data_IF_398128239192
#
_entry.id   IF_398128239192
#
_cell.length_a   1.000
_cell.length_b   1.000
_cell.length_c   1.000
_cell.angle_alpha   90.00
_cell.angle_beta   90.00
_cell.angle_gamma   90.00
#
_symmetry.space_group_name_H-M   'P 1'
#
loop_
_entity.id
_entity.type
_entity.pdbx_description
1 polymer ?
#
# COMPACT_ATOMS: atom_id res chain seq x y z
N UNK A 1 15.33 64.11 -12.76
CA UNK A 1 15.68 63.50 -11.21
C UNK A 1 14.55 63.92 -10.32
N UNK A 2 13.64 65.26 -10.29
CA UNK A 2 12.76 65.57 -9.61
C UNK A 2 11.45 64.19 -9.77
N UNK A 3 11.01 63.93 -10.84
CA UNK A 3 10.07 62.64 -11.24
C UNK A 3 10.64 61.14 -10.09
N UNK A 4 11.40 60.74 -9.99
CA UNK A 4 11.95 59.34 -9.69
C UNK A 4 11.76 59.77 -8.19
N UNK A 5 12.20 61.28 -7.60
CA UNK A 5 11.64 61.06 -5.83
C UNK A 5 10.81 61.18 -5.53
N UNK A 6 9.55 61.80 -6.29
CA UNK A 6 8.26 61.83 -6.15
C UNK A 6 7.65 60.46 -6.49
N UNK A 7 8.64 59.72 -7.29
CA UNK A 7 7.48 58.37 -7.85
C UNK A 7 8.50 57.51 -6.36
N UNK A 8 9.13 57.31 -5.75
CA UNK A 8 9.77 56.98 -4.69
C UNK A 8 8.98 57.71 -3.31
N UNK A 9 8.67 58.56 -3.40
CA UNK A 9 7.75 59.19 -2.26
C UNK A 9 6.32 58.58 -2.15
N UNK A 10 6.20 58.13 -3.59
CA UNK A 10 4.68 57.64 -3.60
C UNK A 10 4.54 55.94 -3.29
N UNK A 11 5.57 55.30 -3.54
CA UNK A 11 5.84 54.05 -3.34
C UNK A 11 6.25 53.62 -2.41
N UNK A 12 6.55 54.84 -1.22
CA UNK A 12 6.97 54.91 0.21
C UNK A 12 5.99 55.06 1.09
N UNK A 13 4.71 55.88 0.39
CA UNK A 13 3.45 56.17 1.33
C UNK A 13 2.29 55.04 0.55
N UNK A 14 2.15 54.01 0.16
CA UNK A 14 1.54 53.45 -0.57
C UNK A 14 1.74 51.94 -0.46
N UNK A 15 1.65 51.06 -0.64
CA UNK A 15 0.90 50.46 -0.10
C UNK A 15 0.67 50.02 1.48
N UNK A 16 -0.89 49.44 1.95
CA UNK A 16 -1.25 48.75 3.15
C UNK A 16 -1.09 47.31 3.71
N UNK A 17 0.42 47.38 3.28
CA UNK A 17 1.00 45.85 3.84
C UNK A 17 0.39 45.66 5.07
N UNK A 18 0.15 46.40 6.07
CA UNK A 18 -0.31 46.48 7.30
C UNK A 18 -1.80 45.86 7.42
N UNK A 19 -2.57 46.10 6.00
CA UNK A 19 -3.94 45.65 6.15
C UNK A 19 -3.60 44.28 5.42
N UNK A 20 -2.80 44.17 4.47
CA UNK A 20 -2.74 42.54 3.82
C UNK A 20 -2.14 41.25 4.64
N UNK A 21 -1.40 42.05 5.42
CA UNK A 21 -0.58 41.18 6.78
C UNK A 21 -1.27 40.60 7.62
N UNK A 22 -2.48 41.80 8.07
CA UNK A 22 -3.77 41.41 8.80
C UNK A 22 -5.00 40.74 8.39
N UNK A 23 -4.92 40.92 7.07
CA UNK A 23 -6.09 39.66 6.15
C UNK A 23 -4.97 38.35 6.10
N UNK A 24 -4.13 38.25 5.64
CA UNK A 24 -3.60 37.00 5.75
C UNK A 24 -2.94 36.26 7.11
N UNK A 25 -2.90 37.09 8.31
CA UNK A 25 -3.58 36.42 9.68
C UNK A 25 -4.58 36.05 9.83
N UNK A 26 -5.97 36.53 9.57
CA UNK A 26 -6.89 36.26 9.80
C UNK A 26 -7.39 35.21 9.34
N UNK A 27 -7.16 35.48 7.58
CA UNK A 27 -7.08 33.63 6.66
C UNK A 27 -6.86 32.56 7.40
N UNK A 28 -5.39 32.66 7.94
CA UNK A 28 -4.57 31.92 8.83
C UNK A 28 -5.48 31.18 9.76
N UNK A 29 -5.47 32.31 10.89
CA UNK A 29 -6.57 32.24 12.18
C UNK A 29 -8.02 30.97 11.68
N UNK A 30 -8.55 31.66 10.62
CA UNK A 30 -9.61 31.23 10.43
C UNK A 30 -9.55 30.01 9.63
N UNK A 31 -8.69 29.46 9.05
CA UNK A 31 -8.52 27.93 8.47
C UNK A 31 -8.25 27.13 9.65
N UNK A 32 -7.46 27.70 10.44
CA UNK A 32 -6.82 27.04 11.75
C UNK A 32 -8.14 26.66 12.73
N UNK A 33 -8.84 26.98 12.69
CA UNK A 33 -10.26 26.92 13.53
C UNK A 33 -11.26 25.81 12.10
N UNK A 34 -10.93 26.07 11.14
CA UNK A 34 -11.57 24.90 10.34
C UNK A 34 -11.25 23.64 10.71
N UNK A 35 -9.81 23.70 10.56
CA UNK A 35 -9.26 22.22 10.42
C UNK A 35 -9.32 21.46 11.99
N UNK A 36 -9.43 22.52 13.06
CA UNK A 36 -9.83 22.11 14.56
C UNK A 36 -11.06 21.20 14.91
N UNK A 37 -12.25 22.41 14.04
CA UNK A 37 -13.81 21.71 14.04
C UNK A 37 -13.55 20.59 13.45
N UNK A 38 -13.47 20.31 12.12
CA UNK A 38 -13.46 19.41 11.77
C UNK A 38 -12.56 18.24 12.10
N UNK A 39 -11.10 17.92 12.70
CA UNK A 39 -11.03 16.82 13.47
C UNK A 39 -11.73 16.89 15.00
N UNK A 40 -12.48 17.72 15.20
CA UNK A 40 -13.15 17.69 16.81
C UNK A 40 -14.22 16.84 16.19
N UNK A 41 -14.68 17.34 15.37
CA UNK A 41 -16.41 16.57 14.56
C UNK A 41 -16.08 14.63 14.12
N UNK A 42 -15.01 14.68 14.09
CA UNK A 42 -14.12 13.20 13.63
C UNK A 42 -13.86 12.71 14.19
N UNK A 43 -13.50 13.35 15.49
CA UNK A 43 -13.04 12.60 16.80
C UNK A 43 -14.58 11.82 17.29
N UNK A 44 -15.15 13.15 17.68
CA UNK A 44 -16.94 12.81 17.61
C UNK A 44 -17.40 11.44 17.42
N UNK A 45 -17.73 11.37 15.87
CA UNK A 45 -18.01 10.53 15.01
C UNK A 45 -17.62 9.30 15.09
N UNK A 46 -16.43 8.99 15.21
CA UNK A 46 -15.68 7.97 15.86
C UNK A 46 -15.78 7.50 17.00
N UNK A 47 -16.17 8.01 17.99
CA UNK A 47 -16.33 7.53 19.23
C UNK A 47 -17.68 7.22 19.39
N UNK A 48 -18.59 7.99 18.66
CA UNK A 48 -20.30 7.45 18.67
C UNK A 48 -20.48 6.19 17.82
N UNK A 49 -20.08 5.85 16.71
CA UNK A 49 -19.76 4.46 15.84
C UNK A 49 -18.97 4.01 16.84
N UNK A 50 -17.80 3.60 17.62
CA UNK A 50 -17.23 3.04 18.66
C UNK A 50 -18.05 2.14 20.04
N UNK A 51 -18.76 3.40 19.99
CA UNK A 51 -19.77 3.41 21.55
C UNK A 51 -21.04 2.25 20.61
N UNK A 52 -21.66 3.04 19.83
CA UNK A 52 -22.96 2.15 19.00
C UNK A 52 -22.52 0.39 18.71
N UNK A 53 -21.27 0.33 18.09
CA UNK A 53 -20.54 -0.89 17.89
C UNK A 53 -20.69 -1.85 18.73
N UNK A 54 -19.69 -1.30 20.24
CA UNK A 54 -19.71 -1.92 21.32
C UNK A 54 -21.34 -1.83 21.92
N UNK A 55 -22.00 -1.40 22.01
CA UNK A 55 -23.61 -1.31 22.64
C UNK A 55 -24.08 -2.70 21.54
N UNK A 56 -23.86 -2.66 20.46
CA UNK A 56 -24.76 -3.66 19.93
C UNK A 56 -24.07 -5.39 20.30
N UNK A 57 -22.79 -5.22 20.07
CA UNK A 57 -22.26 -6.56 20.64
C UNK A 57 -22.42 -7.07 22.04
N UNK A 58 -22.47 -5.87 23.08
CA UNK A 58 -22.98 -5.92 24.13
C UNK A 58 -24.66 -7.00 24.61
N UNK A 59 -25.21 -6.26 23.76
CA UNK A 59 -26.55 -6.36 23.03
C UNK A 59 -26.82 -8.03 22.88
N UNK A 60 -26.07 -8.31 22.01
CA UNK A 60 -26.25 -9.87 21.50
C UNK A 60 -26.02 -10.80 22.17
N UNK A 61 -24.58 -10.54 22.97
CA UNK A 61 -23.63 -11.43 23.92
C UNK A 61 -24.91 -11.50 25.42
N UNK A 62 -25.36 -10.18 25.71
CA UNK A 62 -26.58 -10.61 26.66
C UNK A 62 -27.91 -11.22 26.07
N UNK A 63 -27.94 -11.28 24.94
CA UNK A 63 -29.17 -12.31 24.29
C UNK A 63 -28.98 -13.53 24.16
N UNK A 64 -27.44 -14.37 23.94
CA UNK A 64 -27.27 -15.41 23.53
C UNK A 64 -27.04 -16.11 25.14
N UNK A 65 -26.35 -15.21 26.54
CA UNK A 65 -26.86 -15.44 27.95
C UNK A 65 -27.88 -15.83 28.49
N UNK A 66 -29.35 -15.02 28.16
CA UNK A 66 -30.19 -14.86 28.45
C UNK A 66 -30.77 -16.28 28.38
N UNK A 67 -31.03 -16.82 26.74
CA UNK A 67 -31.09 -17.77 25.73
C UNK A 67 -30.60 -19.46 26.53
N UNK A 68 -29.30 -19.21 26.92
CA UNK A 68 -28.65 -19.82 27.34
C UNK A 68 -29.08 -20.35 28.65
N UNK A 69 -29.42 -19.30 29.64
CA UNK A 69 -29.96 -19.60 31.22
C UNK A 69 -31.40 -20.23 31.04
N UNK A 70 -32.18 -19.53 30.26
CA UNK A 70 -33.94 -20.39 30.34
C UNK A 70 -33.22 -21.59 29.86
N UNK A 71 -32.84 -21.93 28.74
CA UNK A 71 -33.52 -23.52 28.21
C UNK A 71 -32.31 -24.87 29.60
N UNK A 72 -32.18 -23.70 30.44
CA UNK A 72 -31.07 -24.56 31.49
C UNK A 72 -32.26 -24.77 32.47
N UNK A 73 -32.77 -23.51 32.73
CA UNK A 73 -33.42 -24.00 33.50
C UNK A 73 -35.00 -24.69 33.54
N UNK A 74 -35.12 -24.59 32.41
CA UNK A 74 -36.27 -25.47 31.70
C UNK A 74 -36.02 -27.15 31.48
N UNK A 75 -34.02 -27.52 31.61
CA UNK A 75 -34.16 -29.10 31.62
C UNK A 75 -34.26 -29.40 29.91
N UNK A 76 -34.98 -28.80 28.90
CA UNK A 76 -35.34 -28.37 27.75
C UNK A 76 -34.02 -28.37 26.71
N UNK A 77 -33.02 -28.78 27.01
CA UNK A 77 -31.82 -28.50 25.44
C UNK A 77 -31.81 -30.02 24.74
N UNK A 78 -32.04 -29.68 23.30
CA UNK A 78 -31.34 -30.64 22.27
C UNK A 78 -30.07 -30.03 21.53
N UNK A 79 -29.53 -30.93 21.15
CA UNK A 79 -27.85 -31.33 20.36
C UNK A 79 -28.42 -29.76 19.79
N UNK A 80 -29.47 -29.67 18.79
CA UNK A 80 -29.60 -29.01 18.05
C UNK A 80 -29.42 -27.09 18.73
N UNK A 81 -30.14 -27.34 19.38
CA UNK A 81 -29.68 -26.15 20.74
C UNK A 81 -28.34 -25.24 20.62
N UNK A 82 -27.56 -26.42 21.17
CA UNK A 82 -26.41 -26.27 21.32
C UNK A 82 -25.60 -26.06 20.34
N UNK A 83 -25.59 -26.72 19.00
CA UNK A 83 -25.19 -26.74 18.30
C UNK A 83 -25.71 -24.97 17.28
N UNK A 84 -26.56 -24.38 17.33
CA UNK A 84 -27.21 -23.00 16.98
C UNK A 84 -26.70 -22.16 18.19
N UNK A 85 -26.02 -22.47 19.39
CA UNK A 85 -25.61 -21.39 20.41
C UNK A 85 -24.25 -21.45 19.76
N UNK A 86 -23.64 -22.41 19.60
CA UNK A 86 -22.29 -22.45 19.36
C UNK A 86 -22.01 -21.26 17.74
N UNK A 87 -23.00 -21.55 16.93
CA UNK A 87 -22.86 -20.70 15.61
C UNK A 87 -23.03 -19.19 15.86
N UNK A 88 -23.57 -18.87 16.60
CA UNK A 88 -24.64 -17.39 17.34
C UNK A 88 -23.45 -16.85 17.63
N UNK A 89 -22.04 -17.99 18.71
CA UNK A 89 -20.86 -17.82 19.45
C UNK A 89 -19.88 -17.32 18.39
N UNK A 90 -19.44 -17.90 17.68
CA UNK A 90 -18.28 -18.09 16.66
C UNK A 90 -18.79 -16.49 15.55
N UNK A 91 -20.28 -16.73 15.12
CA UNK A 91 -20.86 -15.66 14.67
C UNK A 91 -20.64 -14.11 15.20
N UNK A 92 -20.73 -13.97 16.41
CA UNK A 92 -20.28 -12.93 17.49
C UNK A 92 -18.96 -12.66 17.45
N UNK A 93 -18.21 -14.05 17.56
CA UNK A 93 -16.67 -13.87 17.47
C UNK A 93 -16.05 -13.36 16.55
N UNK A 94 -16.66 -14.19 15.29
CA UNK A 94 -16.45 -12.83 13.74
C UNK A 94 -17.04 -11.78 13.76
N UNK A 95 -18.04 -11.31 14.43
CA UNK A 95 -18.30 -9.64 14.84
C UNK A 95 -17.27 -9.29 15.69
N UNK A 96 -16.86 -9.24 16.43
CA UNK A 96 -16.06 -8.96 17.25
C UNK A 96 -14.90 -8.79 16.58
N UNK A 97 -14.05 -9.87 15.86
CA UNK A 97 -12.74 -9.69 15.37
C UNK A 97 -13.03 -8.62 13.89
N UNK A 98 -14.56 -8.43 13.30
CA UNK A 98 -14.52 -7.55 12.32
C UNK A 98 -15.10 -6.33 13.09
N UNK A 99 -14.72 -5.68 14.00
CA UNK A 99 -14.26 -4.30 14.72
C UNK A 99 -15.07 -3.40 13.45
N UNK A 100 -16.00 -2.48 13.55
CA UNK A 100 -16.19 -1.60 12.42
C UNK A 100 -14.83 -1.21 11.26
N UNK A 101 -14.50 -1.46 10.01
CA UNK A 101 -13.88 -1.20 9.31
C UNK A 101 -13.57 0.71 9.31
N UNK A 102 -13.72 1.82 9.77
CA UNK A 102 -13.70 2.71 9.98
C UNK A 102 -12.34 3.04 8.99
N UNK A 103 -13.55 3.44 7.61
CA UNK A 103 -12.55 4.22 6.89
C UNK A 103 -12.22 5.75 6.99
N UNK A 104 -11.11 5.88 7.11
CA UNK A 104 -11.03 7.92 6.73
C UNK A 104 -10.65 7.66 5.36
N UNK A 105 -11.42 8.59 4.85
CA UNK A 105 -11.72 9.02 3.41
C UNK A 105 -11.29 10.39 3.34
N UNK A 106 -9.89 11.03 2.60
CA UNK A 106 -9.74 11.96 2.22
C UNK A 106 -10.34 12.58 1.00
N UNK A 107 -11.07 13.57 1.00
CA UNK A 107 -11.66 14.17 0.12
C UNK A 107 -10.45 15.27 -0.43
N UNK A 108 -9.71 14.70 -1.71
CA UNK A 108 -8.79 15.28 -2.37
C UNK A 108 -9.32 16.76 -3.04
N UNK A 109 -10.88 17.01 -3.43
CA UNK A 109 -11.45 18.20 -4.26
C UNK A 109 -11.42 19.51 -3.19
N UNK A 110 -11.06 19.39 -2.12
CA UNK A 110 -11.08 20.74 -1.12
C UNK A 110 -9.97 21.04 -1.06
N UNK A 111 -9.50 22.68 -1.10
CA UNK A 111 -8.28 23.27 -0.35
C UNK A 111 -7.76 22.92 1.23
N UNK A 112 -8.71 22.14 1.58
CA UNK A 112 -8.84 22.42 3.23
C UNK A 112 -8.94 20.38 3.12
N UNK A 113 -8.65 19.50 3.70
CA UNK A 113 -8.67 18.31 3.68
C UNK A 113 -10.01 18.10 4.40
N UNK A 114 -10.96 17.75 4.09
CA UNK A 114 -12.18 17.05 4.68
C UNK A 114 -12.47 15.67 4.95
N UNK A 115 -12.30 15.30 5.98
CA UNK A 115 -11.82 13.75 6.68
C UNK A 115 -13.41 13.56 6.71
N UNK A 116 -14.24 12.60 5.87
CA UNK A 116 -15.25 11.85 5.62
C UNK A 116 -15.23 10.34 6.52
N UNK A 117 -15.75 9.85 7.49
CA UNK A 117 -15.76 8.74 8.09
C UNK A 117 -16.99 8.35 7.49
N UNK A 118 -16.93 6.85 6.98
CA UNK A 118 -17.86 6.14 6.35
C UNK A 118 -17.98 4.82 6.91
N UNK A 119 -19.17 4.82 7.71
CA UNK A 119 -19.75 3.22 8.11
C UNK A 119 -20.28 2.41 7.47
N UNK A 120 -19.68 1.35 6.85
CA UNK A 120 -20.16 0.23 6.52
C UNK A 120 -20.67 -0.89 6.66
N UNK A 121 -21.78 -1.43 6.93
CA UNK A 121 -22.63 -2.28 7.65
C UNK A 121 -22.38 -4.02 6.87
N UNK A 122 -22.43 -3.62 5.41
CA UNK A 122 -22.34 -4.40 4.69
C UNK A 122 -20.97 -5.54 4.07
N UNK A 123 -20.34 -6.25 4.73
CA UNK A 123 -18.93 -6.76 4.08
C UNK A 123 -19.31 -7.19 3.03
N UNK A 124 -20.02 -7.30 2.12
CA UNK A 124 -20.19 -7.80 1.00
C UNK A 124 -20.59 -6.83 -0.22
N UNK A 125 -20.77 -5.95 -0.14
CA UNK A 125 -20.64 -4.71 -0.73
C UNK A 125 -19.07 -3.77 -1.18
N UNK A 126 -18.52 -3.77 0.02
CA UNK A 126 -17.23 -3.67 -0.04
C UNK A 126 -16.21 -3.89 -0.55
N UNK A 127 -16.08 -5.03 -1.15
CA UNK A 127 -15.33 -5.89 -2.07
C UNK A 127 -15.15 -5.35 -3.17
N UNK A 128 -16.41 -4.22 -3.89
CA UNK A 128 -16.77 -4.25 -4.85
C UNK A 128 -16.85 -2.36 -5.55
N UNK A 129 -16.08 -1.58 -4.34
CA UNK A 129 -16.08 0.20 -4.09
C UNK A 129 -15.09 0.24 -4.32
N UNK A 130 -13.89 -0.81 -4.06
CA UNK A 130 -12.58 -0.55 -3.60
C UNK A 130 -12.01 -0.29 -4.96
N UNK A 131 -12.01 0.15 -5.77
CA UNK A 131 -11.46 0.41 -7.28
C UNK A 131 -10.67 1.77 -7.41
N UNK A 132 -11.01 2.82 -6.47
CA UNK A 132 -11.00 4.52 -6.50
C UNK A 132 -9.62 4.89 -6.17
N UNK A 133 -8.93 4.00 -4.90
CA UNK A 133 -7.85 4.28 -4.57
C UNK A 133 -7.31 3.22 -4.48
N UNK A 134 -7.56 1.58 -4.93
CA UNK A 134 -6.84 0.55 -4.61
C UNK A 134 -5.61 0.78 -5.49
N UNK A 135 -4.36 0.29 -4.92
CA UNK A 135 -3.38 -0.99 -5.85
C UNK A 135 -3.85 -2.07 -6.43
N UNK A 136 -4.75 -1.77 -7.40
CA UNK A 136 -5.12 -2.99 -8.41
C UNK A 136 -3.93 -4.19 -7.93
N UNK A 137 -4.16 -4.88 -6.89
CA UNK A 137 -3.35 -6.10 -7.15
C UNK A 137 -3.61 -7.15 -8.52
N UNK A 138 -2.40 -6.16 -9.71
CA UNK A 138 -2.53 -6.99 -11.03
C UNK A 138 -2.06 -8.94 -10.42
N UNK A 139 -2.78 -9.25 -10.48
CA UNK A 139 -2.19 -10.59 -11.05
C UNK A 139 -1.38 -10.90 -12.25
N UNK A 140 -0.70 -10.61 -11.64
CA UNK A 140 0.98 -11.14 -12.85
C UNK A 140 0.88 -12.21 -13.27
N UNK A 141 1.89 -12.94 -14.81
CA UNK A 141 1.43 -14.64 -14.86
C UNK A 141 3.02 -13.57 -15.44
N UNK A 142 4.06 -15.09 -15.25
CA UNK A 142 5.34 -15.33 -15.74
C UNK A 142 5.02 -16.32 -17.27
N UNK A 143 5.16 -15.26 -18.09
CA UNK A 143 4.96 -15.84 -19.63
C UNK A 143 6.32 -16.84 -20.16
N UNK A 144 7.26 -16.49 -20.36
CA UNK A 144 8.42 -17.32 -21.22
C UNK A 144 9.56 -16.37 -19.89
N UNK A 145 10.95 -17.67 -20.22
CA UNK A 145 12.38 -17.42 -19.07
C UNK A 145 13.49 -18.06 -20.05
N UNK A 146 14.79 -17.61 -19.91
CA UNK A 146 15.68 -17.82 -20.19
C UNK A 146 16.42 -18.83 -18.91
N UNK A 147 16.86 -20.21 -19.34
CA UNK A 147 17.10 -21.17 -18.39
C UNK A 147 16.51 -22.51 -18.61
N UNK A 148 16.68 -23.38 -17.07
CA UNK A 148 16.27 -24.20 -16.81
C UNK A 148 15.88 -24.68 -15.75
N UNK A 149 14.34 -24.03 -15.65
CA UNK A 149 13.15 -23.72 -14.84
C UNK A 149 11.71 -23.74 -15.44
N UNK A 150 11.20 -24.51 -14.02
CA UNK A 150 9.48 -24.52 -14.67
C UNK A 150 8.63 -23.81 -14.44
N UNK A 151 8.05 -23.10 -15.15
CA UNK A 151 6.90 -22.41 -14.91
C UNK A 151 5.73 -23.14 -14.79
N UNK A 152 4.82 -23.26 -13.37
CA UNK A 152 3.62 -23.99 -12.51
C UNK A 152 2.57 -23.01 -12.76
N UNK A 153 1.80 -23.61 -12.21
CA UNK A 153 0.16 -23.50 -11.72
C UNK A 153 -0.04 -21.90 -13.02
N UNK A 154 -0.25 -22.43 -13.97
CA UNK A 154 -0.18 -21.63 -15.43
C UNK A 154 -0.24 -19.90 -15.16
N UNK A 155 1.44 -19.61 -14.96
CA UNK A 155 2.71 -18.51 -14.64
C UNK A 155 2.58 -17.91 -13.54
N UNK A 156 2.30 -18.32 -12.03
CA UNK A 156 2.28 -18.11 -10.75
C UNK A 156 3.23 -18.72 -9.91
N UNK A 157 4.09 -19.67 -10.43
CA UNK A 157 5.48 -19.81 -9.69
C UNK A 157 6.56 -20.64 -10.41
N UNK A 158 7.26 -19.83 -10.53
CA UNK A 158 8.73 -20.50 -11.38
C UNK A 158 9.50 -21.23 -9.99
N UNK A 159 9.88 -22.43 -10.91
CA UNK A 159 10.60 -23.46 -10.26
C UNK A 159 11.90 -23.24 -11.07
N UNK A 160 13.16 -23.51 -10.12
CA UNK A 160 14.58 -23.42 -10.98
C UNK A 160 14.73 -24.93 -10.36
N UNK A 161 15.13 -25.87 -11.26
CA UNK A 161 15.90 -27.26 -11.08
C UNK A 161 17.14 -27.12 -11.74
N UNK A 162 18.07 -26.84 -12.06
CA UNK A 162 19.25 -26.39 -12.14
C UNK A 162 20.05 -26.54 -11.20
N UNK A 163 20.96 -27.53 -10.84
CA UNK A 163 22.09 -27.38 -9.67
C UNK A 163 22.90 -26.43 -10.14
N UNK A 164 23.61 -26.34 -11.21
CA UNK A 164 24.89 -24.88 -11.65
C UNK A 164 23.78 -23.47 -11.37
N UNK A 165 25.17 -22.68 -10.74
CA UNK A 165 24.68 -21.26 -10.59
C UNK A 165 24.67 -20.10 -11.45
N UNK A 166 24.13 -20.92 -13.06
CA UNK A 166 23.41 -20.36 -13.92
C UNK A 166 22.24 -19.26 -13.79
N UNK A 167 22.60 -17.79 -14.33
CA UNK A 167 21.44 -17.01 -13.98
C UNK A 167 20.20 -17.77 -15.18
N UNK A 168 19.45 -17.33 -14.63
CA UNK A 168 17.87 -17.70 -15.17
C UNK A 168 17.27 -16.33 -15.39
N UNK A 169 16.10 -15.63 -16.15
CA UNK A 169 15.76 -14.53 -16.13
C UNK A 169 14.55 -14.70 -16.61
N UNK A 170 13.52 -14.24 -16.44
CA UNK A 170 12.03 -14.85 -16.34
C UNK A 170 11.26 -13.50 -16.50
N UNK A 171 9.92 -13.26 -17.76
CA UNK A 171 9.63 -11.85 -17.74
C UNK A 171 8.01 -11.96 -17.42
N UNK A 172 7.56 -11.19 -16.56
CA UNK A 172 6.10 -11.13 -16.71
C UNK A 172 5.07 -10.67 -17.63
N UNK A 173 4.07 -10.87 -17.95
CA UNK A 173 3.01 -11.10 -19.31
C UNK A 173 2.94 -9.74 -19.25
N UNK A 174 2.75 -8.54 -18.86
CA UNK A 174 1.74 -7.41 -18.87
C UNK A 174 3.05 -6.25 -18.92
N UNK A 175 2.58 -5.30 -19.93
CA UNK A 175 3.89 -4.32 -20.24
C UNK A 175 2.86 -3.48 -19.72
N UNK A 176 3.46 -2.34 -18.77
CA UNK A 176 3.54 -1.07 -17.74
C UNK A 176 3.70 0.27 -18.38
N UNK A 177 2.78 0.74 -19.02
CA UNK A 177 3.20 2.07 -19.80
C UNK A 177 2.46 3.65 -18.83
N UNK A 178 1.62 3.30 -18.05
CA UNK A 178 0.73 4.52 -17.25
C UNK A 178 0.78 4.21 -15.86
N UNK A 179 0.18 4.93 -15.11
CA UNK A 179 -0.11 4.59 -13.60
C UNK A 179 1.09 4.00 -12.74
N UNK A 180 0.33 3.54 -11.89
CA UNK A 180 0.91 2.98 -10.69
C UNK A 180 0.48 1.54 -10.51
N UNK A 181 1.56 0.20 -10.26
CA UNK A 181 1.30 -1.21 -10.09
C UNK A 181 2.39 -1.15 -9.34
N UNK A 182 1.96 -2.16 -8.83
CA UNK A 182 2.05 -3.25 -7.32
C UNK A 182 2.19 -4.51 -7.83
N UNK A 183 3.14 -5.19 -7.79
CA UNK A 183 3.73 -6.70 -7.88
C UNK A 183 4.01 -7.34 -6.43
N UNK A 184 3.67 -8.79 -6.10
CA UNK A 184 4.49 -8.94 -5.16
C UNK A 184 4.66 -10.49 -5.26
N UNK A 185 6.09 -10.37 -5.21
CA UNK A 185 6.83 -11.83 -5.01
C UNK A 185 6.87 -12.33 -3.68
N UNK A 186 7.08 -13.97 -3.89
CA UNK A 186 7.19 -14.69 -2.22
C UNK A 186 8.22 -15.43 -2.69
N UNK A 187 9.54 -15.79 -1.78
CA UNK A 187 10.15 -16.57 -2.09
C UNK A 187 9.64 -17.92 -1.32
N UNK A 188 8.92 -18.73 -2.00
CA UNK A 188 8.43 -19.90 -1.54
C UNK A 188 9.69 -21.09 -0.72
N UNK A 189 11.08 -21.43 -1.71
CA UNK A 189 11.55 -21.88 -1.46
C UNK A 189 13.57 -21.41 -1.57
N UNK A 190 14.44 -21.54 -1.16
CA UNK A 190 15.77 -21.15 -2.17
C UNK A 190 16.84 -21.73 -1.11
N UNK A 191 17.69 -22.87 -1.67
CA UNK A 191 18.32 -23.44 -1.25
C UNK A 191 19.91 -22.77 -1.61
N UNK A 192 20.25 -21.91 -0.56
CA UNK A 192 21.87 -21.56 -0.67
C UNK A 192 21.55 -20.01 -0.87
N UNK A 193 22.85 -19.23 -1.05
CA UNK A 193 22.98 -18.19 -1.44
C UNK A 193 22.62 -17.44 -2.79
N UNK A 194 21.44 -17.41 -3.49
CA UNK A 194 21.26 -17.27 -4.79
C UNK A 194 21.12 -15.75 -5.21
N UNK A 195 21.68 -15.17 -5.38
CA UNK A 195 21.72 -13.53 -6.26
C UNK A 195 20.71 -13.15 -7.07
N UNK A 196 19.09 -12.96 -6.32
CA UNK A 196 18.04 -12.84 -6.59
C UNK A 196 17.86 -11.20 -7.32
N UNK A 197 17.47 -11.76 -8.68
CA UNK A 197 17.36 -10.19 -9.70
C UNK A 197 16.02 -9.81 -9.94
N UNK A 198 15.63 -8.36 -9.27
CA UNK A 198 14.15 -8.46 -9.68
C UNK A 198 14.27 -6.95 -10.27
N UNK A 199 13.62 -6.21 -11.12
CA UNK A 199 13.40 -5.23 -11.72
C UNK A 199 12.60 -4.67 -13.02
N UNK A 200 12.74 -4.18 -13.51
CA UNK A 200 11.68 -4.18 -15.26
C UNK A 200 12.99 -3.75 -16.06
N UNK A 201 12.18 -4.35 -17.61
CA UNK A 201 13.14 -4.12 -18.77
C UNK A 201 12.06 -3.59 -20.14
N UNK A 202 12.67 -3.00 -20.95
CA UNK A 202 11.94 -2.94 -22.23
C UNK A 202 11.07 -4.12 -22.63
N UNK A 203 9.96 -4.60 -23.18
CA UNK A 203 9.33 -4.99 -24.06
C UNK A 203 9.82 -5.43 -25.42
N UNK A 204 10.86 -5.18 -25.90
CA UNK A 204 11.07 -5.10 -27.38
C UNK A 204 12.50 -6.20 -27.21
N UNK A 205 13.25 -6.67 -25.59
CA UNK A 205 14.10 -7.02 -25.32
C UNK A 205 13.84 -8.84 -25.85
N UNK A 206 14.47 -9.35 -26.67
CA UNK A 206 14.08 -10.88 -27.04
C UNK A 206 14.60 -11.26 -25.43
N UNK A 207 13.96 -12.16 -24.98
CA UNK A 207 14.27 -12.47 -23.47
C UNK A 207 15.65 -13.90 -23.51
N UNK A 208 15.81 -14.73 -24.47
CA UNK A 208 16.53 -14.97 -24.68
C UNK A 208 18.26 -14.21 -24.83
N UNK A 209 18.42 -13.09 -24.74
CA UNK A 209 19.02 -12.25 -24.28
C UNK A 209 18.74 -11.32 -23.42
N UNK A 210 18.02 -10.80 -22.22
CA UNK A 210 18.35 -10.70 -21.38
C UNK A 210 19.04 -11.20 -20.23
N UNK A 211 19.85 -10.14 -19.66
CA UNK A 211 21.25 -9.80 -18.89
C UNK A 211 20.61 -8.54 -17.71
N UNK A 212 21.61 -8.81 -16.90
CA UNK A 212 21.31 -7.93 -16.13
C UNK A 212 21.77 -6.31 -16.71
N UNK A 213 22.78 -6.70 -17.31
CA UNK A 213 23.91 -5.64 -17.51
C UNK A 213 23.07 -4.77 -19.31
N UNK A 214 22.36 -5.23 -19.20
CA UNK A 214 21.78 -4.28 -21.08
C UNK A 214 21.54 -3.09 -20.34
N UNK A 215 21.05 -2.31 -21.46
CA UNK A 215 21.16 -0.32 -21.15
C UNK A 215 19.82 -0.52 -20.79
N UNK A 216 19.01 -1.40 -20.82
CA UNK A 216 17.54 -1.36 -21.44
C UNK A 216 16.44 -2.13 -20.09
N UNK A 217 17.35 -2.30 -19.03
CA UNK A 217 17.35 -2.68 -17.60
C UNK A 217 17.57 -2.25 -16.33
N UNK A 218 16.58 -2.03 -16.02
CA UNK A 218 16.32 -1.07 -14.25
C UNK A 218 16.10 -1.98 -13.11
N UNK A 219 16.91 -2.10 -11.93
CA UNK A 219 17.18 -3.17 -11.01
C UNK A 219 17.82 -3.34 -9.78
N UNK A 220 17.31 -4.77 -9.37
CA UNK A 220 18.21 -4.74 -8.12
C UNK A 220 18.93 -6.12 -8.05
N UNK A 221 19.81 -5.98 -7.32
CA UNK A 221 20.02 -7.90 -6.76
C UNK A 221 20.26 -8.15 -5.76
N UNK A 222 19.58 -8.86 -5.03
CA UNK A 222 19.10 -8.82 -3.49
C UNK A 222 18.16 -7.84 -3.22
N UNK A 223 19.07 -7.14 -2.75
CA UNK A 223 17.83 -5.80 -2.31
C UNK A 223 19.19 -4.42 -2.43
N UNK A 224 19.93 -4.53 -2.54
CA UNK A 224 21.25 -3.67 -2.39
C UNK A 224 22.20 -3.13 -3.19
N UNK A 225 22.08 -3.86 -4.47
CA UNK A 225 22.70 -3.23 -5.52
C UNK A 225 22.33 -3.20 -6.74
N UNK A 226 21.98 -1.79 -7.13
CA UNK A 226 21.14 -1.16 -8.04
C UNK A 226 22.03 -1.25 -9.72
N UNK A 227 21.31 -1.62 -10.35
CA UNK A 227 21.59 -1.68 -11.83
C UNK A 227 20.24 -1.19 -12.45
N UNK A 228 21.47 -0.03 -13.20
CA UNK A 228 20.84 1.24 -14.49
C UNK A 228 21.41 1.19 -15.43
N UNK A 229 20.55 1.24 -16.31
CA UNK A 229 21.16 1.12 -17.91
C UNK A 229 22.47 0.55 -18.50
N UNK A 230 22.65 -0.97 -17.58
CA UNK A 230 23.32 -1.67 -17.71
C UNK A 230 24.61 -1.50 -16.68
N UNK A 231 24.80 -0.61 -16.03
CA UNK A 231 25.78 0.01 -14.97
C UNK A 231 25.14 -0.62 -13.40
N UNK A 232 26.40 -0.70 -12.80
CA UNK A 232 26.24 -1.05 -11.43
C UNK A 232 26.19 0.61 -10.64
N UNK A 233 25.31 0.77 -10.67
CA UNK A 233 25.68 2.25 -9.39
C UNK A 233 26.55 2.11 -8.03
N UNK A 234 27.41 2.23 -8.06
CA UNK A 234 28.91 2.38 -6.78
C UNK A 234 28.48 3.28 -5.48
N UNK A 235 27.66 4.07 -5.30
CA UNK A 235 27.62 4.97 -4.67
C UNK A 235 26.40 4.69 -3.78
N UNK A 236 25.68 3.68 -3.87
CA UNK A 236 25.42 2.65 -2.59
C UNK A 236 26.03 2.35 -1.64
N UNK A 237 27.09 2.91 -0.82
CA UNK A 237 27.43 2.31 0.61
C UNK A 237 26.83 1.09 0.79
N UNK A 238 27.58 -0.23 0.52
CA UNK A 238 27.92 -1.63 0.98
C UNK A 238 27.36 -1.82 2.56
N UNK A 239 26.32 -0.74 2.90
CA UNK A 239 25.34 -0.90 4.14
C UNK A 239 24.48 -2.13 3.63
N UNK A 240 24.60 -3.00 2.88
CA UNK A 240 23.85 -4.75 2.83
C UNK A 240 24.59 -5.05 4.18
N UNK A 241 23.84 -5.35 5.25
CA UNK A 241 24.28 -6.26 6.09
C UNK A 241 24.33 -7.63 5.43
N UNK A 242 24.67 -8.48 6.09
CA UNK A 242 24.53 -9.96 5.43
C UNK A 242 22.91 -10.47 5.89
N UNK A 243 22.46 -9.60 6.16
CA UNK A 243 20.71 -9.60 6.48
C UNK A 243 20.25 -9.31 5.62
N UNK A 244 20.30 -8.41 4.88
CA UNK A 244 19.62 -8.13 3.43
C UNK A 244 19.37 -9.05 2.34
N UNK A 245 19.90 -10.54 2.55
CA UNK A 245 20.05 -11.46 1.48
C UNK A 245 18.36 -11.76 1.70
N UNK A 246 17.96 -11.62 0.11
CA UNK A 246 16.30 -12.24 -0.14
C UNK A 246 16.51 -14.12 0.68
N UNK A 247 15.80 -14.32 1.07
CA UNK A 247 15.28 -15.47 1.73
C UNK A 247 13.92 -16.88 1.77
N UNK A 248 13.91 -17.62 1.75
CA UNK A 248 12.99 -18.25 1.87
C UNK A 248 11.82 -17.85 2.85
N UNK A 249 10.71 -17.90 2.56
CA UNK A 249 9.49 -17.14 3.22
C UNK A 249 9.66 -15.49 2.82
N UNK A 250 10.73 -14.64 2.30
CA UNK A 250 11.12 -13.52 1.80
C UNK A 250 9.61 -13.10 0.87
N UNK A 251 8.80 -11.73 1.78
CA UNK A 251 7.86 -11.18 0.67
C UNK A 251 8.39 -10.01 0.31
N UNK A 252 8.80 -9.80 -1.15
CA UNK A 252 8.93 -8.79 -1.72
C UNK A 252 7.76 -7.88 -2.90
N UNK A 253 7.82 -6.37 -2.68
CA UNK A 253 6.92 -5.88 -3.35
C UNK A 253 7.92 -5.01 -4.77
N UNK A 254 7.30 -5.20 -6.00
CA UNK A 254 8.10 -3.92 -6.73
C UNK A 254 6.87 -2.91 -6.92
N UNK A 255 7.03 -1.76 -6.95
CA UNK A 255 6.29 -1.01 -7.36
C UNK A 255 7.27 0.04 -8.49
N UNK A 256 5.79 -0.41 -9.56
CA UNK A 256 6.49 0.07 -11.18
C UNK A 256 5.31 1.65 -11.03
N UNK A 257 5.85 2.56 -11.06
CA UNK A 257 5.49 4.40 -11.18
C UNK A 257 5.80 5.30 -12.46
N UNK A 258 4.79 4.63 -13.61
CA UNK A 258 4.83 4.82 -14.55
C UNK A 258 5.23 6.65 -14.80
N UNK A 259 4.12 7.48 -13.86
CA UNK A 259 4.06 8.43 -13.91
C UNK A 259 5.19 9.65 -13.59
N UNK A 260 5.86 9.03 -12.56
CA UNK A 260 6.96 9.46 -12.14
C UNK A 260 8.32 8.61 -12.69
N UNK A 261 8.29 7.87 -13.20
CA UNK A 261 9.21 6.82 -13.81
C UNK A 261 10.25 6.39 -13.15
N UNK A 262 9.51 5.80 -12.14
CA UNK A 262 10.57 5.09 -11.49
C UNK A 262 10.43 3.72 -10.94
N UNK A 263 10.75 3.06 -10.22
CA UNK A 263 10.82 1.88 -9.63
C UNK A 263 10.83 2.01 -8.12
N UNK A 264 10.44 1.13 -7.42
CA UNK A 264 10.26 1.05 -5.72
C UNK A 264 10.78 -0.69 -5.53
N UNK A 265 11.23 -0.85 -4.52
CA UNK A 265 11.34 -2.32 -3.94
C UNK A 265 11.42 -2.42 -2.59
N UNK A 266 10.31 -2.99 -2.09
CA UNK A 266 9.19 -2.98 -0.42
C UNK A 266 10.38 -4.42 -0.26
N UNK A 267 10.94 -4.28 0.86
CA UNK A 267 11.19 -5.80 1.10
C UNK A 267 10.70 -6.18 2.52
N UNK A 268 9.63 -7.07 2.38
CA UNK A 268 8.70 -6.84 3.96
C UNK A 268 9.39 -6.96 5.51
N UNK A 269 10.58 -8.19 5.38
CA UNK A 269 11.22 -8.71 6.76
C UNK A 269 12.26 -7.53 7.06
N UNK A 270 13.36 -6.48 6.19
CA UNK A 270 13.90 -5.53 6.58
C UNK A 270 12.99 -4.16 6.72
N UNK A 271 11.95 -4.26 6.18
CA UNK A 271 11.30 -2.75 6.29
C UNK A 271 12.31 -1.55 4.77
N UNK A 272 12.89 -2.00 4.31
CA UNK A 272 13.70 -1.07 3.30
C UNK A 272 12.46 -1.12 1.98
N UNK A 273 12.75 -0.13 1.66
CA UNK A 273 12.08 0.31 0.06
C UNK A 273 13.03 1.32 -0.30
N UNK A 274 14.43 0.89 -1.45
CA UNK A 274 15.15 1.26 -2.31
C UNK A 274 14.23 1.63 -3.54
N UNK A 275 14.63 3.24 -4.34
CA UNK A 275 13.46 3.41 -5.09
C UNK A 275 14.67 3.76 -5.90
N UNK A 276 14.72 3.51 -7.52
CA UNK A 276 15.24 3.59 -8.86
C UNK A 276 14.53 4.74 -9.58
N UNK A 277 15.46 5.87 -9.89
CA UNK A 277 14.58 6.75 -11.05
C UNK A 277 14.77 6.31 -12.58
N UNK A 278 13.98 5.86 -13.39
CA UNK A 278 14.05 5.50 -14.52
C UNK A 278 13.94 6.29 -15.76
N UNK A 279 14.94 6.90 -15.83
CA UNK A 279 14.86 8.39 -16.88
C UNK A 279 15.31 7.31 -18.16
N UNK A 280 14.28 7.73 -19.47
CA UNK A 280 14.75 7.09 -20.21
C UNK A 280 15.75 8.32 -21.26
N UNK A 281 17.06 8.53 -20.91
CA UNK A 281 17.89 8.76 -21.55
C UNK A 281 17.51 8.63 -23.10
#
# INVERSE_FOLDING_TARGET
MQEHDLIQQDIGLSIDNDLLLKETDKWKQESMKRIQLAAEKVRTDLKQILESSNNQILKTCRNVASKLLSAREAETFSEIDLKRWTEQLNELKSQIKLLPMIHIVEDNKSPVYLIEIKQTNNVNAYIKNKELLSFKRIEERFIEGNGLAIIEYGGLRIKHIDGDHKFIYFRGQKSYTNGCHTLQFKIEHSTGSYDTFIGICSSDINLRQIMYHLTVVASWFNTTEVWLHGRRIKNTKRQGSKNDEIKTNDIIQLTIDCENKQIELFHERTNKKPRIIVDSN
#
